data_IF_326890216646
#
_entry.id   IF_326890216646
#
_cell.length_a   1.000
_cell.length_b   1.000
_cell.length_c   1.000
_cell.angle_alpha   90.00
_cell.angle_beta   90.00
_cell.angle_gamma   90.00
#
_symmetry.space_group_name_H-M   'P 1'
#
loop_
_entity.id
_entity.type
_entity.pdbx_description
1 polymer ?
#
# COMPACT_ATOMS: atom_id res chain seq x y z
N UNK A 1 -10.97 -20.93 -14.10
CA UNK A 1 -11.99 -20.48 -14.95
C UNK A 1 -11.66 -19.15 -14.64
N UNK A 2 -11.74 -18.08 -15.06
CA UNK A 2 -11.11 -16.86 -14.52
C UNK A 2 -13.13 -16.44 -14.44
N UNK A 3 -13.19 -16.35 -12.74
CA UNK A 3 -14.48 -15.46 -12.72
C UNK A 3 -14.26 -14.51 -12.81
N UNK A 4 -13.40 -13.19 -12.61
CA UNK A 4 -13.54 -11.98 -13.66
C UNK A 4 -12.40 -12.23 -14.73
N UNK A 5 -13.29 -11.45 -15.77
CA UNK A 5 -12.45 -11.15 -16.75
C UNK A 5 -12.09 -10.29 -17.71
N UNK A 6 -12.68 -9.16 -17.04
CA UNK A 6 -12.42 -7.48 -17.11
C UNK A 6 -12.08 -7.11 -15.81
N UNK A 7 -10.91 -6.22 -16.25
CA UNK A 7 -10.47 -4.88 -15.34
C UNK A 7 -11.43 -4.09 -14.84
N UNK A 8 -11.34 -3.85 -13.66
CA UNK A 8 -11.86 -3.14 -12.58
C UNK A 8 -11.72 -1.98 -13.43
N UNK A 9 -13.16 -0.98 -13.49
CA UNK A 9 -13.38 0.53 -14.47
C UNK A 9 -13.17 1.25 -13.56
N UNK A 10 -13.53 1.31 -11.99
CA UNK A 10 -12.97 2.56 -10.80
C UNK A 10 -12.61 1.74 -9.92
N UNK A 11 -12.52 2.56 -8.68
CA UNK A 11 -12.05 2.36 -7.36
C UNK A 11 -13.43 1.49 -6.37
N UNK A 12 -14.46 1.66 -6.66
CA UNK A 12 -15.77 1.31 -6.25
C UNK A 12 -15.91 0.09 -6.64
N UNK A 13 -15.81 -0.23 -7.72
CA UNK A 13 -15.51 -2.07 -8.04
C UNK A 13 -14.64 -2.52 -7.70
N UNK A 14 -13.45 -2.12 -7.75
CA UNK A 14 -12.09 -2.61 -7.18
C UNK A 14 -12.50 -3.01 -5.40
N UNK A 15 -13.16 -2.29 -4.57
CA UNK A 15 -13.40 -2.48 -3.05
C UNK A 15 -14.69 -3.50 -3.14
N UNK A 16 -15.73 -3.27 -3.64
CA UNK A 16 -17.05 -4.03 -3.81
C UNK A 16 -16.67 -5.73 -4.08
N UNK A 17 -15.12 -6.10 -5.48
CA UNK A 17 -15.11 -7.12 -5.39
C UNK A 17 -14.20 -8.07 -4.24
N UNK A 18 -13.46 -6.86 -3.64
CA UNK A 18 -12.92 -7.46 -2.38
C UNK A 18 -13.73 -7.56 -1.22
N UNK A 19 -14.71 -7.02 -1.36
CA UNK A 19 -15.69 -7.36 0.01
C UNK A 19 -16.64 -8.72 -0.60
N UNK A 20 -17.17 -8.51 -1.59
CA UNK A 20 -17.93 -10.09 -2.36
C UNK A 20 -16.41 -11.43 -1.53
N UNK A 21 -15.28 -11.14 -1.68
CA UNK A 21 -14.79 -12.55 -1.55
C UNK A 21 -14.75 -12.08 -0.15
N UNK A 22 -14.32 -11.40 0.91
CA UNK A 22 -14.85 -11.12 2.15
C UNK A 22 -15.87 -12.05 2.43
N UNK A 23 -16.63 -11.57 2.11
CA UNK A 23 -18.19 -12.09 2.40
C UNK A 23 -18.08 -13.53 2.09
N UNK A 24 -18.01 -13.90 1.19
CA UNK A 24 -17.41 -15.49 0.82
C UNK A 24 -17.23 -16.28 1.80
N UNK A 25 -15.93 -15.68 2.15
CA UNK A 25 -14.97 -16.11 2.99
C UNK A 25 -15.21 -16.45 4.54
N UNK A 26 -15.85 -15.14 4.71
CA UNK A 26 -16.54 -15.04 6.28
C UNK A 26 -17.70 -15.81 6.47
N UNK A 27 -18.36 -16.30 5.43
CA UNK A 27 -19.12 -17.00 5.10
C UNK A 27 -18.93 -18.83 5.24
N UNK A 28 -18.14 -19.04 4.97
CA UNK A 28 -17.37 -20.72 5.24
C UNK A 28 -16.68 -20.25 6.10
N UNK A 29 -16.02 -19.44 6.79
CA UNK A 29 -15.35 -19.69 8.20
C UNK A 29 -16.35 -20.53 9.13
N UNK A 30 -18.02 -19.09 8.86
CA UNK A 30 -19.05 -19.37 10.35
C UNK A 30 -19.51 -20.93 10.08
N UNK A 31 -19.64 -21.37 8.66
CA UNK A 31 -19.91 -22.68 8.74
C UNK A 31 -18.92 -23.47 9.21
N UNK A 32 -17.95 -23.56 8.65
CA UNK A 32 -16.87 -24.74 9.09
C UNK A 32 -16.45 -24.72 10.91
N UNK A 33 -16.77 -23.16 11.25
CA UNK A 33 -17.01 -22.84 12.79
C UNK A 33 -18.29 -23.73 13.44
N UNK A 34 -19.13 -23.74 12.66
CA UNK A 34 -20.58 -23.86 13.20
C UNK A 34 -20.71 -25.91 13.03
N UNK A 35 -19.99 -26.35 11.82
CA UNK A 35 -20.03 -27.60 11.77
C UNK A 35 -19.45 -28.53 12.67
N UNK A 36 -18.91 -28.15 13.90
CA UNK A 36 -17.99 -28.41 14.63
C UNK A 36 -17.28 -29.74 14.28
N UNK A 37 -16.90 -29.64 12.92
CA UNK A 37 -15.94 -30.55 12.27
C UNK A 37 -14.42 -30.28 12.97
N UNK A 38 -13.41 -30.61 12.94
CA UNK A 38 -12.16 -30.43 13.65
C UNK A 38 -11.66 -30.32 12.78
N UNK A 39 -11.46 -29.46 11.44
CA UNK A 39 -10.41 -29.37 10.42
C UNK A 39 -9.82 -28.09 10.89
N UNK A 40 -8.55 -27.71 10.82
CA UNK A 40 -7.24 -27.45 11.12
C UNK A 40 -6.62 -27.44 12.51
N UNK A 41 -5.83 -27.84 12.48
CA UNK A 41 -4.79 -27.40 13.87
C UNK A 41 -4.01 -25.54 13.91
N UNK A 42 -4.25 -25.37 14.94
CA UNK A 42 -3.60 -23.64 15.42
C UNK A 42 -5.18 -23.42 15.35
N UNK A 43 -6.55 -23.59 15.58
CA UNK A 43 -7.72 -22.95 16.35
C UNK A 43 -7.37 -22.69 17.54
N UNK A 44 -6.88 -21.46 17.73
CA UNK A 44 -6.93 -20.72 19.13
C UNK A 44 -7.78 -19.45 18.99
N UNK A 45 -8.61 -20.03 20.20
CA UNK A 45 -9.92 -19.77 20.63
C UNK A 45 -11.46 -20.54 20.23
N UNK A 46 -12.06 -21.42 21.59
CA UNK A 46 -12.56 -22.02 21.36
C UNK A 46 -13.83 -21.57 21.17
N UNK A 47 -15.31 -22.08 20.05
CA UNK A 47 -16.85 -22.23 20.49
C UNK A 47 -17.44 -20.87 20.88
N UNK A 48 -18.28 -20.50 19.76
CA UNK A 48 -19.48 -19.77 20.48
C UNK A 48 -20.58 -20.58 20.44
N UNK A 49 -21.64 -20.28 20.84
CA UNK A 49 -22.95 -20.51 20.83
C UNK A 49 -23.67 -19.62 20.11
N UNK A 50 -24.00 -19.65 18.66
CA UNK A 50 -24.88 -18.90 18.35
C UNK A 50 -25.38 -19.44 16.72
N UNK A 51 -26.30 -20.14 16.70
CA UNK A 51 -26.54 -20.52 15.25
C UNK A 51 -27.32 -19.65 14.61
N UNK A 52 -27.73 -18.21 14.98
CA UNK A 52 -28.50 -17.08 14.69
C UNK A 52 -27.23 -16.07 13.54
N UNK A 53 -26.26 -16.20 13.43
CA UNK A 53 -25.18 -15.48 12.18
C UNK A 53 -25.13 -15.79 11.07
N UNK A 54 -25.15 -17.11 10.75
CA UNK A 54 -24.36 -17.68 9.57
C UNK A 54 -26.15 -17.33 8.82
N UNK A 55 -27.34 -17.56 9.29
CA UNK A 55 -28.39 -17.13 8.70
C UNK A 55 -28.71 -15.97 7.87
N UNK A 56 -27.99 -14.78 8.48
CA UNK A 56 -27.82 -13.21 7.93
C UNK A 56 -27.16 -13.38 6.79
N UNK A 57 -25.92 -14.15 6.90
CA UNK A 57 -24.53 -13.90 6.00
C UNK A 57 -24.83 -14.61 4.64
N UNK A 58 -26.30 -15.58 4.20
CA UNK A 58 -26.22 -15.81 3.23
C UNK A 58 -25.72 -14.56 2.15
N UNK A 59 -24.81 -15.44 0.99
CA UNK A 59 -24.88 -14.05 0.22
C UNK A 59 -26.55 -13.53 -0.76
N UNK A 60 -26.12 -12.48 -0.71
CA UNK A 60 -27.03 -12.03 -2.27
C UNK A 60 -26.78 -12.62 -3.27
N UNK A 61 -26.90 -13.26 -3.67
CA UNK A 61 -27.28 -13.94 -4.99
C UNK A 61 -25.86 -14.40 -5.31
N UNK A 62 -24.78 -14.73 -4.11
CA UNK A 62 -23.24 -15.52 -4.81
C UNK A 62 -23.48 -17.00 -4.50
N UNK A 63 -22.76 -17.68 -5.08
CA UNK A 63 -23.13 -19.36 -5.08
C UNK A 63 -21.80 -19.47 -4.17
N UNK A 64 -21.83 -20.22 -3.67
CA UNK A 64 -20.93 -20.63 -2.48
C UNK A 64 -19.58 -21.14 -3.32
N UNK A 65 -18.83 -20.49 -2.71
CA UNK A 65 -17.56 -21.22 -3.32
C UNK A 65 -16.69 -21.92 -2.23
N UNK A 66 -16.64 -23.04 -2.97
CA UNK A 66 -15.55 -24.46 -2.15
C UNK A 66 -14.65 -23.58 -1.33
N UNK A 67 -14.15 -23.98 -0.64
CA UNK A 67 -12.76 -23.78 0.36
C UNK A 67 -11.72 -23.91 -0.97
N UNK A 68 -11.16 -25.01 -1.83
CA UNK A 68 -10.46 -25.39 -3.00
C UNK A 68 -10.36 -24.38 -3.91
N UNK A 69 -11.55 -23.00 -4.30
CA UNK A 69 -11.65 -22.24 -5.60
C UNK A 69 -11.30 -20.78 -4.44
N UNK A 70 -11.18 -20.32 -3.32
CA UNK A 70 -10.61 -19.09 -2.86
C UNK A 70 -9.84 -18.93 -3.49
N UNK A 71 -8.62 -19.99 -3.35
CA UNK A 71 -7.18 -19.45 -3.92
C UNK A 71 -7.32 -18.49 -5.35
N UNK A 72 -7.94 -19.60 -6.20
CA UNK A 72 -8.42 -19.03 -6.98
C UNK A 72 -8.80 -17.72 -7.76
N UNK A 73 -10.03 -17.30 -6.93
CA UNK A 73 -10.90 -16.28 -6.78
C UNK A 73 -9.98 -15.11 -6.18
N UNK A 74 -8.88 -15.43 -5.31
CA UNK A 74 -8.01 -13.93 -4.81
C UNK A 74 -6.96 -13.92 -5.63
N UNK A 75 -6.12 -15.34 -6.25
CA UNK A 75 -5.24 -14.59 -7.61
C UNK A 75 -6.06 -14.25 -8.95
N UNK A 76 -7.68 -14.32 -9.23
CA UNK A 76 -8.37 -13.80 -10.15
C UNK A 76 -7.93 -12.09 -10.02
N UNK A 77 -8.80 -12.17 -8.40
CA UNK A 77 -8.80 -10.32 -7.73
C UNK A 77 -7.18 -10.05 -8.35
N UNK A 78 -6.29 -10.38 -7.87
CA UNK A 78 -4.98 -9.63 -7.75
C UNK A 78 -4.33 -9.40 -9.14
N UNK A 79 -4.89 -10.25 -10.11
CA UNK A 79 -4.42 -9.89 -11.44
C UNK A 79 -5.66 -8.99 -11.92
N UNK A 80 -6.79 -8.78 -11.67
CA UNK A 80 -7.61 -7.93 -12.75
C UNK A 80 -7.78 -6.74 -12.62
N UNK A 81 -6.75 -5.81 -11.44
CA UNK A 81 -6.43 -4.36 -11.69
C UNK A 81 -5.51 -4.04 -12.24
N UNK A 82 -5.04 -5.16 -13.41
CA UNK A 82 -4.30 -4.89 -14.57
C UNK A 82 -4.25 -3.64 -15.89
N UNK A 83 -5.88 -3.06 -15.40
CA UNK A 83 -6.50 -2.31 -16.72
C UNK A 83 -5.31 -0.99 -16.09
N UNK A 84 -3.63 -0.80 -16.75
CA UNK A 84 -3.30 0.48 -16.79
C UNK A 84 -3.87 1.23 -17.84
N UNK A 85 -4.90 0.73 -18.83
CA UNK A 85 -5.19 1.56 -20.02
C UNK A 85 -6.20 2.73 -19.55
N UNK A 86 -6.72 3.25 -18.63
CA UNK A 86 -7.42 4.63 -18.46
C UNK A 86 -6.96 5.23 -17.34
N UNK A 87 -5.49 5.30 -16.57
CA UNK A 87 -5.15 6.61 -15.91
C UNK A 87 -5.65 6.43 -14.72
N UNK A 88 -6.20 5.20 -14.55
CA UNK A 88 -7.10 5.21 -12.84
C UNK A 88 -6.26 4.01 -12.26
N UNK A 89 -5.78 5.36 -11.05
CA UNK A 89 -4.70 4.15 -10.12
C UNK A 89 -5.58 2.93 -9.22
N UNK A 90 -5.58 2.37 -8.79
CA UNK A 90 -6.31 0.80 -8.48
C UNK A 90 -5.62 0.97 -7.01
N UNK A 91 -6.22 1.52 -6.16
CA UNK A 91 -4.88 1.89 -4.62
C UNK A 91 -4.70 0.33 -4.24
N UNK A 92 -5.65 -0.45 -3.77
CA UNK A 92 -5.29 -1.98 -3.60
C UNK A 92 -4.51 -2.99 -4.67
N UNK A 93 -4.41 -2.77 -5.57
CA UNK A 93 -4.30 -3.54 -6.97
C UNK A 93 -2.61 -2.85 -6.85
N UNK A 94 -2.15 -1.98 -6.52
CA UNK A 94 -1.25 -1.08 -6.78
C UNK A 94 -0.02 -1.80 -5.58
N UNK A 95 -0.87 -1.60 -4.31
CA UNK A 95 -0.32 -2.06 -3.09
C UNK A 95 0.11 -3.47 -2.87
N UNK A 96 -0.84 -4.49 -3.45
CA UNK A 96 -0.84 -5.67 -3.96
C UNK A 96 -0.26 -6.37 -4.46
N UNK A 97 0.27 -5.78 -5.86
CA UNK A 97 1.55 -5.70 -6.86
C UNK A 97 2.73 -5.84 -6.20
N UNK A 98 2.67 -4.79 -5.49
CA UNK A 98 4.02 -4.69 -4.86
C UNK A 98 4.85 -5.41 -3.93
N UNK A 99 5.90 -5.96 -4.04
CA UNK A 99 6.29 -6.89 -3.12
C UNK A 99 6.90 -6.58 -1.80
N UNK A 100 6.11 -5.80 -1.21
CA UNK A 100 6.13 -5.19 0.06
C UNK A 100 4.99 -5.86 1.14
N UNK A 101 4.12 -6.35 0.21
CA UNK A 101 3.43 -6.93 1.44
C UNK A 101 3.41 -8.81 0.39
N UNK A 102 3.36 -9.76 1.57
CA UNK A 102 2.68 -10.82 1.24
C UNK A 102 1.49 -11.15 1.26
N UNK A 103 0.81 -12.44 1.10
CA UNK A 103 -0.23 -12.98 0.91
C UNK A 103 -1.20 -13.01 2.27
N UNK A 104 -0.59 -12.96 3.49
CA UNK A 104 -0.89 -12.86 4.86
C UNK A 104 -1.40 -11.40 5.42
N UNK A 105 -0.33 -10.36 5.15
CA UNK A 105 -0.69 -9.04 4.73
C UNK A 105 -1.53 -8.16 3.99
N UNK A 106 -1.78 -8.85 2.82
CA UNK A 106 -2.83 -8.59 2.14
C UNK A 106 -3.91 -9.13 2.83
N UNK A 107 -4.29 -10.14 3.17
CA UNK A 107 -5.62 -10.89 3.48
C UNK A 107 -5.75 -9.83 5.04
N UNK A 108 -5.12 -9.55 6.26
CA UNK A 108 -4.83 -9.05 6.75
C UNK A 108 -5.24 -7.42 6.85
N UNK A 109 -4.92 -6.77 5.50
CA UNK A 109 -5.20 -5.60 4.88
C UNK A 109 -6.90 -5.02 4.80
N UNK A 110 -7.02 -6.55 4.13
CA UNK A 110 -8.37 -6.34 3.50
C UNK A 110 -9.57 -6.69 4.55
N UNK A 111 -9.22 -7.38 5.55
CA UNK A 111 -10.21 -8.01 6.75
C UNK A 111 -10.07 -6.59 7.04
N UNK A 112 -9.56 -6.04 7.68
CA UNK A 112 -9.23 -4.85 8.70
C UNK A 112 -10.11 -3.86 7.83
N UNK A 113 -9.69 -3.55 6.16
CA UNK A 113 -10.58 -2.76 5.83
C UNK A 113 -12.44 -2.55 5.76
N UNK A 114 -12.45 -4.21 5.87
CA UNK A 114 -14.05 -4.26 5.75
C UNK A 114 -14.77 -4.17 6.85
N UNK A 115 -14.14 -3.94 8.08
CA UNK A 115 -14.34 -3.61 9.32
C UNK A 115 -14.97 -2.22 9.02
N UNK A 116 -13.86 -1.33 8.42
CA UNK A 116 -13.96 0.32 8.36
C UNK A 116 -14.95 0.91 7.46
N UNK A 117 -15.71 -0.23 6.68
CA UNK A 117 -16.00 -0.03 5.41
C UNK A 117 -17.78 -0.17 5.51
N UNK A 118 -17.86 -1.65 6.77
CA UNK A 118 -19.11 -2.10 6.94
C UNK A 118 -19.25 -2.86 8.59
N UNK A 119 -19.91 -2.18 9.25
CA UNK A 119 -20.49 -2.72 10.28
C UNK A 119 -20.94 -4.02 10.77
N UNK A 120 -21.54 -4.46 9.23
CA UNK A 120 -21.49 -5.93 9.34
C UNK A 120 -20.24 -7.26 9.63
N UNK A 121 -19.24 -6.46 9.28
CA UNK A 121 -18.03 -7.08 9.70
C UNK A 121 -17.70 -7.35 10.94
N UNK A 122 -17.72 -6.32 12.07
CA UNK A 122 -17.83 -5.87 13.57
C UNK A 122 -18.27 -7.09 13.61
N UNK A 123 -19.60 -7.46 13.90
CA UNK A 123 -20.08 -8.30 14.37
C UNK A 123 -19.57 -9.37 13.87
N UNK A 124 -19.62 -10.31 12.97
CA UNK A 124 -18.80 -10.92 12.34
C UNK A 124 -17.26 -11.44 12.86
N UNK A 125 -16.10 -10.43 12.69
CA UNK A 125 -15.38 -10.70 13.48
C UNK A 125 -15.39 -11.07 15.07
N UNK A 126 -16.43 -10.60 15.89
CA UNK A 126 -16.28 -10.42 17.62
C UNK A 126 -16.96 -11.89 17.28
N UNK A 127 -17.76 -12.39 16.15
CA UNK A 127 -17.96 -13.64 16.34
C UNK A 127 -16.85 -14.47 16.74
N UNK A 128 -16.50 -14.65 15.16
CA UNK A 128 -14.96 -15.26 14.95
C UNK A 128 -14.22 -15.34 15.55
N UNK A 129 -13.84 -13.91 16.48
CA UNK A 129 -12.30 -14.33 17.34
C UNK A 129 -12.74 -15.03 18.42
N UNK A 130 -13.92 -15.30 18.95
CA UNK A 130 -14.21 -16.33 19.76
C UNK A 130 -14.01 -15.32 21.62
N UNK A 131 -13.30 -13.92 21.46
CA UNK A 131 -12.54 -13.52 22.80
C UNK A 131 -13.85 -13.01 22.76
N UNK A 132 -14.91 -12.47 23.60
CA UNK A 132 -15.63 -11.37 24.16
C UNK A 132 -14.99 -10.12 24.29
N UNK A 133 -14.04 -9.85 23.96
CA UNK A 133 -13.62 -8.33 23.85
C UNK A 133 -14.36 -7.11 22.93
N UNK A 134 -15.26 -7.44 22.18
CA UNK A 134 -16.15 -7.09 21.32
C UNK A 134 -15.57 -5.78 21.11
N UNK A 135 -14.24 -5.82 20.31
CA UNK A 135 -13.61 -4.56 19.97
C UNK A 135 -14.35 -4.33 17.98
N UNK A 136 -14.58 -5.60 17.70
CA UNK A 136 -15.36 -5.61 16.24
C UNK A 136 -14.19 -5.68 15.37
N UNK A 137 -12.94 -5.97 15.75
CA UNK A 137 -11.81 -5.68 14.64
C UNK A 137 -11.33 -7.47 14.28
N UNK A 138 -10.79 -7.82 12.93
CA UNK A 138 -10.05 -9.10 12.70
C UNK A 138 -8.90 -9.25 13.91
N UNK A 139 -8.66 -10.35 14.63
CA UNK A 139 -6.72 -10.45 14.97
C UNK A 139 -6.13 -11.02 14.05
N UNK A 140 -4.47 -11.13 14.44
CA UNK A 140 -4.07 -11.73 13.96
C UNK A 140 -4.17 -12.78 14.25
N UNK A 141 -4.22 -13.62 15.07
CA UNK A 141 -4.85 -15.21 15.32
C UNK A 141 -5.91 -15.35 14.00
N UNK A 142 -6.82 -14.58 13.97
CA UNK A 142 -7.72 -14.94 13.17
C UNK A 142 -7.14 -14.55 11.52
N UNK A 143 -6.53 -14.17 11.47
CA UNK A 143 -6.11 -13.63 10.07
C UNK A 143 -4.77 -15.22 9.38
N UNK A 144 -4.06 -15.22 10.80
CA UNK A 144 -3.44 -16.69 10.28
C UNK A 144 -4.23 -17.89 10.36
N UNK A 145 -5.26 -18.21 11.35
CA UNK A 145 -6.32 -19.35 10.61
C UNK A 145 -6.61 -19.40 9.34
N UNK A 146 -6.99 -18.22 9.02
CA UNK A 146 -7.71 -17.84 7.57
C UNK A 146 -6.88 -18.00 6.34
N UNK A 147 -5.38 -17.37 6.60
CA UNK A 147 -4.13 -17.66 5.55
C UNK A 147 -4.12 -19.18 5.65
N UNK A 148 -4.23 -19.94 6.53
CA UNK A 148 -3.91 -21.21 7.15
C UNK A 148 -5.42 -22.38 6.47
N UNK A 149 -6.31 -21.78 6.33
CA UNK A 149 -7.21 -22.58 5.03
C UNK A 149 -7.65 -22.68 4.01
N UNK A 150 -6.77 -21.22 3.50
CA UNK A 150 -6.63 -20.89 1.95
C UNK A 150 -5.26 -20.72 1.44
N UNK A 151 -4.39 -21.08 1.71
CA UNK A 151 -2.87 -20.90 1.45
C UNK A 151 -2.17 -22.24 2.01
N UNK A 152 -1.63 -22.95 1.04
CA UNK A 152 -0.47 -24.13 1.73
C UNK A 152 0.84 -23.35 2.54
N UNK A 153 1.13 -24.64 3.36
CA UNK A 153 1.65 -24.48 4.44
C UNK A 153 3.07 -23.82 4.19
N UNK A 154 3.81 -24.07 3.11
CA UNK A 154 4.84 -23.66 2.82
C UNK A 154 4.91 -22.21 2.40
N UNK A 155 3.50 -21.86 1.92
CA UNK A 155 3.69 -20.29 1.32
C UNK A 155 3.29 -19.53 2.60
N UNK A 156 2.73 -19.86 3.41
CA UNK A 156 2.52 -18.88 4.73
C UNK A 156 4.05 -18.36 5.79
N UNK A 157 3.76 -16.80 5.31
CA UNK A 157 5.41 -16.50 6.55
C UNK A 157 4.49 -15.86 7.53
N UNK A 158 4.03 -16.55 8.48
CA UNK A 158 3.32 -15.77 9.83
C UNK A 158 4.03 -14.86 10.79
N UNK A 159 5.49 -15.18 9.95
CA UNK A 159 6.43 -14.50 11.22
C UNK A 159 6.01 -12.89 10.31
N UNK A 160 6.15 -12.25 9.48
CA UNK A 160 6.07 -10.90 8.90
C UNK A 160 4.68 -9.77 9.77
N UNK A 161 3.79 -10.54 10.03
CA UNK A 161 2.23 -10.33 10.67
C UNK A 161 3.27 -10.37 12.11
N UNK A 162 3.58 -10.94 12.87
CA UNK A 162 4.61 -10.81 14.11
C UNK A 162 5.24 -9.77 14.23
N UNK A 163 5.61 -9.60 12.98
CA UNK A 163 7.42 -8.59 13.18
C UNK A 163 6.71 -6.52 13.10
N UNK A 164 6.95 -6.33 14.41
CA UNK A 164 6.47 -4.56 14.24
C UNK A 164 7.44 -3.75 13.10
N UNK A 165 8.50 -4.30 12.78
CA UNK A 165 9.46 -3.62 11.97
C UNK A 165 8.82 -3.71 10.52
N UNK A 166 8.33 -4.82 10.16
CA UNK A 166 7.36 -4.39 8.47
C UNK A 166 6.80 -3.36 8.25
N UNK A 167 7.14 -3.50 6.98
CA UNK A 167 6.01 -2.04 5.96
C UNK A 167 4.89 -1.96 6.62
N UNK A 168 3.70 -3.17 6.50
CA UNK A 168 3.31 -3.34 6.56
C UNK A 168 2.35 -3.08 8.17
N UNK A 169 3.46 -3.36 9.00
CA UNK A 169 2.93 -3.26 10.49
C UNK A 169 3.42 -1.26 10.89
N UNK A 170 4.13 -0.66 10.48
CA UNK A 170 4.73 0.67 10.65
C UNK A 170 3.94 1.31 9.44
N UNK A 171 3.28 1.34 8.57
CA UNK A 171 2.76 2.35 7.56
C UNK A 171 1.39 2.15 7.19
N UNK A 172 0.64 1.01 7.62
CA UNK A 172 -0.27 0.54 7.42
C UNK A 172 -1.28 0.47 8.24
N UNK A 173 -0.86 -0.48 9.56
CA UNK A 173 -1.47 -0.70 10.50
C UNK A 173 -1.05 1.05 11.63
N UNK A 174 -2.24 0.73 12.28
CA UNK A 174 -2.82 1.51 13.62
C UNK A 174 -1.67 0.87 14.70
N UNK A 175 -0.97 1.68 15.18
CA UNK A 175 0.25 1.24 16.48
C UNK A 175 -0.62 0.89 17.45
N UNK A 176 -0.60 -0.21 17.46
CA UNK A 176 -1.30 -0.99 18.78
C UNK A 176 0.11 -0.70 19.66
N UNK A 177 -1.23 -0.46 21.29
CA UNK A 177 -0.93 -0.71 22.66
C UNK A 177 -0.88 -1.65 23.35
N UNK A 178 -1.43 -2.90 23.06
CA UNK A 178 -1.97 -4.00 23.73
C UNK A 178 -0.47 -4.67 23.75
N UNK A 179 -1.05 -5.17 25.17
CA UNK A 179 -0.07 -5.80 26.09
C UNK A 179 -0.02 -7.20 26.26
N UNK A 180 -0.63 -7.95 25.90
CA UNK A 180 -1.68 -9.50 25.73
C UNK A 180 -0.73 -10.01 24.63
N UNK A 181 -1.01 -11.43 24.15
CA UNK A 181 -0.74 -12.08 22.95
C UNK A 181 -0.83 -11.11 21.68
N UNK A 182 0.36 -11.41 21.26
CA UNK A 182 0.71 -10.77 19.67
C UNK A 182 -0.62 -11.25 19.12
N UNK A 183 -1.01 -12.84 18.75
CA UNK A 183 -2.59 -13.44 18.66
C UNK A 183 -3.54 -12.90 18.42
N UNK A 184 -3.97 -12.11 19.71
CA UNK A 184 -4.97 -11.29 20.27
C UNK A 184 -4.79 -10.01 20.01
N UNK A 185 -3.22 -9.38 19.54
CA UNK A 185 -3.83 -8.08 18.49
C UNK A 185 -5.04 -7.54 17.53
N UNK A 186 -5.58 -6.88 17.80
CA UNK A 186 -6.17 -6.47 16.56
C UNK A 186 -5.96 -5.57 15.63
N UNK A 187 -5.95 -5.67 14.17
CA UNK A 187 -5.39 -5.27 13.42
C UNK A 187 -6.71 -4.32 12.88
N UNK A 188 -5.88 -3.18 12.54
CA UNK A 188 -6.64 -1.85 12.26
C UNK A 188 -5.62 -1.13 11.37
N UNK A 189 -6.45 -0.67 10.43
CA UNK A 189 -5.52 0.55 9.40
C UNK A 189 -5.44 1.94 10.48
N UNK A 190 -4.30 2.41 9.46
CA UNK A 190 -4.42 3.97 9.96
C UNK A 190 -5.49 5.08 9.46
N UNK A 191 -5.75 5.71 9.82
CA UNK A 191 -6.62 6.78 9.37
C UNK A 191 -6.58 7.10 8.23
N UNK A 192 -5.10 7.45 8.11
CA UNK A 192 -4.09 7.88 6.63
C UNK A 192 -4.92 7.34 5.53
N UNK A 193 -4.73 5.99 5.46
CA UNK A 193 -4.58 4.70 5.32
C UNK A 193 -6.31 4.73 4.18
N UNK A 194 -7.04 4.94 5.62
CA UNK A 194 -8.78 4.88 4.90
C UNK A 194 -8.95 6.17 4.10
N UNK A 195 -8.42 6.97 4.71
CA UNK A 195 -8.46 8.40 3.93
C UNK A 195 -8.14 8.51 2.66
N UNK A 196 -7.46 7.85 2.22
CA UNK A 196 -6.48 7.57 0.76
C UNK A 196 -7.42 6.81 -0.14
N UNK A 197 -7.74 5.74 0.28
CA UNK A 197 -8.76 4.52 -0.19
C UNK A 197 -10.44 5.39 -0.56
N UNK A 198 -10.59 5.82 0.59
CA UNK A 198 -11.58 6.84 0.03
C UNK A 198 -11.80 7.76 -0.77
N UNK A 199 -11.03 8.41 -1.10
CA UNK A 199 -10.07 9.58 -2.28
C UNK A 199 -10.29 11.07 -1.23
N UNK A 200 -9.99 10.66 -0.41
CA UNK A 200 -9.43 12.21 0.44
C UNK A 200 -8.37 12.23 0.65
N UNK A 201 -7.88 12.69 -0.21
CA UNK A 201 -6.32 13.25 -0.29
C UNK A 201 -6.13 14.69 0.67
N UNK A 202 -6.85 15.71 1.04
CA UNK A 202 -6.48 16.73 1.33
C UNK A 202 -6.01 17.13 2.45
N UNK A 203 -5.88 15.67 3.38
CA UNK A 203 -5.34 15.84 5.06
C UNK A 203 -3.61 15.08 5.02
N UNK A 204 -3.26 14.62 3.87
CA UNK A 204 -2.00 14.17 4.12
C UNK A 204 -0.77 15.03 3.94
N UNK A 205 -1.16 16.47 3.59
CA UNK A 205 -0.01 17.33 2.85
C UNK A 205 -0.43 18.72 4.10
N UNK A 206 -1.12 18.83 5.37
CA UNK A 206 -1.05 19.82 5.76
C UNK A 206 -0.21 20.04 6.91
N UNK A 207 1.08 18.79 6.93
CA UNK A 207 2.05 18.94 7.36
C UNK A 207 3.12 19.74 6.30
N UNK A 208 3.18 20.71 6.57
CA UNK A 208 4.43 22.29 5.84
C UNK A 208 4.39 21.93 4.89
N UNK A 209 4.35 23.28 4.07
CA UNK A 209 4.39 23.77 2.16
C UNK A 209 5.93 23.16 1.56
N UNK A 210 6.36 22.14 2.44
CA UNK A 210 7.48 21.58 1.53
C UNK A 210 7.26 20.42 1.00
N UNK A 211 5.98 19.40 1.06
CA UNK A 211 5.71 19.04 0.04
C UNK A 211 4.05 19.69 -1.26
N UNK A 212 4.59 18.92 -2.45
CA UNK A 212 3.89 19.81 -3.35
C UNK A 212 3.43 18.76 -4.14
N UNK A 213 2.06 18.41 -4.39
CA UNK A 213 1.31 17.50 -5.75
C UNK A 213 1.01 17.70 -6.87
N UNK A 214 1.82 17.49 -8.12
CA UNK A 214 2.06 17.88 -9.44
C UNK A 214 1.19 16.89 -10.24
N UNK A 215 0.08 17.44 -10.59
CA UNK A 215 -0.58 16.05 -11.20
C UNK A 215 -0.50 16.52 -12.75
N UNK A 216 -0.24 15.58 -13.86
CA UNK A 216 0.27 15.34 -14.94
C UNK A 216 -0.85 16.76 -15.77
N UNK A 217 -0.75 17.84 -16.18
CA UNK A 217 -1.29 18.80 -17.29
C UNK A 217 -1.09 18.32 -18.78
N UNK A 218 -2.09 18.77 -19.55
CA UNK A 218 -2.51 18.32 -20.75
C UNK A 218 -1.70 19.86 -21.81
N UNK A 219 -1.00 19.94 -20.70
CA UNK A 219 -0.12 21.38 -21.83
C UNK A 219 0.90 20.62 -22.80
N UNK A 220 1.02 20.62 -24.08
CA UNK A 220 1.76 20.29 -24.83
C UNK A 220 3.24 21.19 -25.09
N UNK A 221 4.32 20.75 -24.00
CA UNK A 221 5.50 21.45 -24.17
C UNK A 221 6.50 20.88 -24.49
N UNK A 222 7.40 21.28 -25.40
CA UNK A 222 8.71 21.06 -26.35
C UNK A 222 9.63 19.92 -25.28
N UNK A 223 9.93 19.15 -25.63
CA UNK A 223 10.87 17.77 -25.52
C UNK A 223 12.40 18.34 -25.17
N UNK A 224 12.65 18.51 -23.47
CA UNK A 224 13.97 18.95 -23.56
C UNK A 224 14.30 17.26 -23.41
N UNK A 225 15.60 17.15 -24.54
CA UNK A 225 16.40 15.51 -24.41
C UNK A 225 15.67 14.96 -25.00
N UNK A 226 15.43 14.06 -25.90
CA UNK A 226 14.92 12.63 -26.60
C UNK A 226 15.62 11.39 -26.09
N UNK A 227 16.86 11.68 -25.53
CA UNK A 227 17.74 10.44 -25.00
C UNK A 227 17.75 10.16 -23.56
N UNK A 228 18.35 11.22 -23.21
CA UNK A 228 17.68 11.20 -21.51
C UNK A 228 16.14 10.93 -21.22
N UNK A 229 15.12 11.38 -22.05
CA UNK A 229 13.62 10.83 -21.82
C UNK A 229 13.49 9.23 -21.78
N UNK A 230 14.35 8.67 -22.34
CA UNK A 230 14.15 7.11 -23.38
C UNK A 230 14.45 6.15 -22.16
N UNK A 231 15.89 7.28 -21.65
CA UNK A 231 16.81 6.02 -20.41
C UNK A 231 15.98 6.48 -19.75
N UNK A 232 15.46 7.60 -19.24
CA UNK A 232 14.63 7.69 -18.09
C UNK A 232 13.30 6.12 -17.48
N UNK A 233 12.45 6.64 -19.30
CA UNK A 233 11.20 5.36 -19.11
C UNK A 233 11.67 4.01 -18.91
N UNK A 234 13.18 3.69 -19.24
CA UNK A 234 13.82 2.00 -18.99
C UNK A 234 13.60 1.65 -17.41
N UNK A 235 14.43 2.96 -17.01
CA UNK A 235 14.39 2.97 -15.19
C UNK A 235 13.28 2.82 -14.53
N UNK A 236 12.16 4.00 -14.94
CA UNK A 236 10.85 3.64 -14.70
C UNK A 236 10.59 2.33 -14.60
N UNK A 237 9.93 1.63 -15.26
CA UNK A 237 9.93 0.71 -15.74
C UNK A 237 10.86 -1.06 -15.08
N UNK A 238 11.55 -0.49 -14.68
CA UNK A 238 12.54 -1.49 -13.86
C UNK A 238 12.32 -1.92 -12.24
N UNK A 239 12.37 -3.27 -12.04
CA UNK A 239 12.46 -3.04 -10.15
C UNK A 239 13.46 -2.94 -9.51
N UNK A 240 14.83 -2.41 -10.12
CA UNK A 240 15.47 -2.64 -9.51
C UNK A 240 15.72 -0.73 -8.94
N UNK A 241 16.07 -1.17 -7.30
CA UNK A 241 15.89 0.66 -6.37
C UNK A 241 17.18 1.20 -6.98
N UNK A 242 16.43 2.47 -7.54
CA UNK A 242 18.02 3.51 -8.36
C UNK A 242 17.09 5.15 -7.67
N UNK A 243 18.61 5.56 -7.56
CA UNK A 243 18.86 6.94 -7.23
C UNK A 243 19.19 7.65 -9.13
N UNK A 244 18.49 8.56 -8.79
CA UNK A 244 18.60 9.31 -9.85
C UNK A 244 18.12 10.31 -9.66
N UNK A 245 19.93 11.03 -10.03
CA UNK A 245 20.10 12.49 -10.29
C UNK A 245 19.88 13.51 -11.72
N UNK A 246 18.72 14.39 -11.68
CA UNK A 246 18.95 15.26 -12.58
C UNK A 246 19.50 16.22 -12.59
N UNK A 247 20.71 16.31 -13.25
CA UNK A 247 21.89 18.13 -12.99
C UNK A 247 21.61 18.94 -13.89
N UNK A 248 20.79 19.81 -13.43
CA UNK A 248 20.95 21.13 -14.63
C UNK A 248 21.06 22.71 -14.08
N UNK A 249 21.33 23.11 -14.45
CA UNK A 249 20.76 24.87 -14.18
C UNK A 249 19.37 25.22 -13.89
N UNK A 250 18.92 25.81 -12.82
CA UNK A 250 17.50 26.17 -13.02
C UNK A 250 16.65 27.06 -14.35
N UNK A 251 15.91 26.51 -14.96
CA UNK A 251 15.16 26.57 -15.55
C UNK A 251 15.63 25.53 -17.13
N UNK A 252 16.50 24.28 -17.05
CA UNK A 252 16.41 23.47 -17.83
C UNK A 252 15.85 22.55 -17.94
N UNK A 253 14.36 22.45 -17.02
CA UNK A 253 13.39 21.72 -17.69
C UNK A 253 13.79 20.60 -16.87
N UNK A 254 14.24 20.22 -15.44
CA UNK A 254 14.27 18.68 -14.09
C UNK A 254 13.27 18.13 -14.14
N UNK A 255 11.91 19.19 -13.62
CA UNK A 255 10.54 19.17 -12.80
C UNK A 255 9.48 18.68 -14.43
N UNK A 256 10.21 19.61 -15.41
CA UNK A 256 9.31 18.96 -16.69
C UNK A 256 9.44 18.02 -17.35
N UNK A 257 10.72 17.08 -17.26
CA UNK A 257 11.11 15.51 -17.82
C UNK A 257 10.10 14.66 -17.32
N UNK A 258 10.38 14.80 -15.54
CA UNK A 258 9.61 14.15 -14.68
C UNK A 258 8.16 13.87 -15.10
N UNK A 259 7.63 15.09 -14.78
CA UNK A 259 6.06 15.55 -15.18
C UNK A 259 5.59 14.22 -16.35
N UNK A 260 6.45 15.04 -17.43
CA UNK A 260 6.06 13.89 -18.38
C UNK A 260 5.86 12.96 -18.04
N UNK A 261 7.18 12.04 -17.73
CA UNK A 261 7.54 10.50 -17.25
C UNK A 261 6.33 10.45 -16.57
N UNK A 262 5.67 10.59 -15.95
CA UNK A 262 4.86 10.25 -14.67
C UNK A 262 3.57 10.74 -15.74
N UNK A 263 3.45 11.30 -16.39
CA UNK A 263 2.07 11.28 -17.58
C UNK A 263 2.17 10.12 -18.19
N UNK A 264 3.46 9.93 -18.88
CA UNK A 264 3.33 8.02 -19.50
C UNK A 264 2.64 7.06 -18.73
N UNK A 265 3.21 7.15 -17.63
CA UNK A 265 3.19 6.15 -16.87
C UNK A 265 1.78 5.85 -15.84
N UNK A 266 1.20 7.52 -16.46
CA UNK A 266 -0.42 7.41 -15.66
C UNK A 266 -0.51 7.90 -14.05
N UNK A 267 0.42 8.14 -14.06
CA UNK A 267 0.90 8.62 -12.12
C UNK A 267 1.39 9.96 -11.91
N UNK A 268 0.83 10.32 -10.89
CA UNK A 268 1.58 11.75 -10.45
C UNK A 268 3.14 11.81 -9.81
N UNK A 269 3.34 12.96 -9.67
CA UNK A 269 4.58 13.37 -9.21
C UNK A 269 4.27 14.14 -7.32
N UNK A 270 4.91 13.13 -6.32
CA UNK A 270 5.29 14.12 -5.43
C UNK A 270 6.71 14.44 -5.04
N UNK A 271 6.61 15.70 -5.14
CA UNK A 271 7.33 16.63 -5.13
C UNK A 271 7.35 17.38 -3.61
N UNK A 272 8.92 17.18 -3.20
CA UNK A 272 9.50 17.49 -2.30
C UNK A 272 10.67 18.55 -1.76
N UNK A 273 10.39 19.35 -1.58
CA UNK A 273 10.80 20.65 -1.42
C UNK A 273 12.16 20.31 -0.12
N UNK A 274 12.94 20.10 -0.70
CA UNK A 274 14.17 19.82 0.60
C UNK A 274 14.62 20.55 1.49
N UNK A 275 14.97 21.91 0.85
CA UNK A 275 15.27 22.82 1.69
C UNK A 275 14.18 23.02 2.90
N UNK A 276 12.89 22.95 2.47
CA UNK A 276 12.29 23.13 3.24
C UNK A 276 12.37 22.70 4.59
N UNK A 277 11.71 20.92 3.99
CA UNK A 277 11.88 19.68 4.72
C UNK A 277 12.80 19.29 5.85
N UNK A 278 14.36 19.85 5.67
CA UNK A 278 15.54 19.97 6.37
C UNK A 278 15.77 20.97 7.38
N UNK A 279 14.55 21.70 7.24
CA UNK A 279 14.28 23.13 8.35
C UNK A 279 13.44 22.31 9.70
N UNK A 280 12.46 21.52 9.43
CA UNK A 280 11.68 20.86 10.75
C UNK A 280 12.47 19.99 11.28
N UNK A 281 11.92 19.92 12.47
CA UNK A 281 12.24 18.81 13.46
C UNK A 281 12.30 17.55 12.83
N UNK A 282 13.38 16.16 13.15
CA UNK A 282 13.79 15.18 12.73
C UNK A 282 12.01 14.29 12.52
N UNK A 283 11.49 14.82 13.77
CA UNK A 283 10.21 13.09 13.86
C UNK A 283 9.14 13.95 12.63
N UNK A 284 9.02 15.62 12.40
CA UNK A 284 8.05 15.56 11.92
C UNK A 284 8.52 15.21 10.47
N UNK A 285 9.86 15.25 10.17
CA UNK A 285 10.50 15.27 8.61
C UNK A 285 10.45 13.09 8.76
N UNK A 286 10.40 12.57 9.66
CA UNK A 286 10.25 11.35 9.58
C UNK A 286 8.67 11.24 9.10
N UNK A 287 7.87 11.56 10.47
CA UNK A 287 6.40 11.24 9.59
C UNK A 287 6.10 11.85 7.98
N UNK A 288 6.06 13.05 7.79
CA UNK A 288 5.48 13.38 6.49
C UNK A 288 6.68 12.29 5.36
N UNK A 289 7.39 11.79 6.05
CA UNK A 289 8.37 10.61 5.21
C UNK A 289 7.29 9.73 5.11
N UNK A 290 6.98 8.60 5.78
CA UNK A 290 6.09 7.80 5.57
C UNK A 290 4.61 7.90 5.33
N UNK A 291 4.14 9.12 5.76
CA UNK A 291 2.91 9.23 4.82
C UNK A 291 3.46 9.12 3.02
N UNK A 292 4.43 10.04 2.56
CA UNK A 292 4.88 9.96 1.11
C UNK A 292 5.39 8.85 0.71
N UNK A 293 5.80 7.68 1.81
CA UNK A 293 5.76 6.52 1.33
C UNK A 293 5.11 5.69 1.14
N UNK A 294 3.20 5.84 2.00
CA UNK A 294 2.10 5.59 2.05
C UNK A 294 1.35 5.76 0.74
N UNK A 295 1.75 6.93 0.50
CA UNK A 295 1.18 7.63 -1.11
C UNK A 295 1.47 7.13 -2.26
N UNK A 296 2.99 6.46 -2.23
CA UNK A 296 4.05 5.89 -3.29
C UNK A 296 3.48 4.46 -3.25
N UNK A 297 3.24 3.92 -2.09
CA UNK A 297 2.39 2.46 -2.16
C UNK A 297 1.25 2.10 -2.65
N UNK A 298 0.11 3.41 -2.40
CA UNK A 298 -1.06 3.04 -2.86
C UNK A 298 -1.58 3.64 -4.64
N UNK A 299 -0.42 4.76 -5.13
CA UNK A 299 -0.99 5.08 -6.01
C UNK A 299 0.49 5.00 -6.87
N UNK A 300 1.59 4.43 -6.67
CA UNK A 300 2.92 4.35 -7.44
C UNK A 300 3.30 6.00 -7.95
N UNK A 301 3.14 6.64 -7.69
CA UNK A 301 3.28 8.12 -7.94
C UNK A 301 5.02 8.76 -7.35
N UNK A 302 5.02 9.14 -8.74
CA UNK A 302 6.68 9.19 -9.10
C UNK A 302 7.75 10.65 -7.60
N UNK A 303 8.29 9.85 -6.92
CA UNK A 303 9.06 10.55 -5.70
C UNK A 303 10.11 11.92 -6.22
N UNK A 304 10.20 13.14 -5.95
CA UNK A 304 10.89 13.91 -6.03
C UNK A 304 11.29 14.77 -5.44
N UNK A 305 12.85 14.60 -5.40
CA UNK A 305 13.35 15.70 -4.42
C UNK A 305 13.91 17.01 -4.79
N UNK A 306 13.22 18.13 -4.89
CA UNK A 306 13.59 19.42 -5.17
C UNK A 306 14.65 19.54 -4.00
N UNK A 307 16.16 19.76 -4.39
CA UNK A 307 17.09 20.50 -4.22
C UNK A 307 17.59 21.45 -4.81
N UNK A 308 16.87 22.07 -5.93
CA UNK A 308 17.03 23.12 -6.32
C UNK A 308 17.12 24.52 -5.35
N UNK A 309 18.16 25.08 -6.31
CA UNK A 309 18.58 26.30 -4.99
C UNK A 309 18.81 26.27 -3.37
N UNK A 310 18.48 25.03 -3.19
CA UNK A 310 19.44 24.70 -1.91
C UNK A 310 20.67 25.23 -1.97
N UNK A 311 21.43 25.84 -0.92
CA UNK A 311 22.75 25.71 -0.73
C UNK A 311 23.41 24.44 -0.61
N UNK A 312 24.54 24.45 0.10
CA UNK A 312 25.12 23.25 0.04
C UNK A 312 24.39 21.96 1.02
N UNK A 313 23.46 21.41 0.88
CA UNK A 313 22.16 20.79 1.92
C UNK A 313 23.55 20.10 2.89
N UNK A 314 22.85 20.11 4.12
CA UNK A 314 23.13 19.35 5.49
C UNK A 314 23.02 17.84 4.76
N UNK A 315 24.40 17.59 4.89
CA UNK A 315 24.94 15.98 3.73
C UNK A 315 24.28 14.98 4.94
N UNK A 316 24.32 14.96 6.03
CA UNK A 316 23.89 14.02 7.05
C UNK A 316 22.54 13.93 7.05
N UNK A 317 21.51 14.91 7.08
CA UNK A 317 20.48 14.61 6.94
C UNK A 317 20.10 14.37 5.89
N UNK A 318 20.32 15.01 4.53
CA UNK A 318 20.33 14.79 2.94
C UNK A 318 20.50 13.00 3.55
N UNK A 319 21.72 12.46 3.41
CA UNK A 319 21.65 11.21 3.41
C UNK A 319 20.74 10.01 4.16
N UNK A 320 20.46 10.87 5.26
CA UNK A 320 18.59 10.26 6.41
C UNK A 320 17.72 10.32 5.47
N UNK A 321 17.11 11.40 5.13
CA UNK A 321 16.46 11.34 4.13
C UNK A 321 15.98 10.53 2.93
N UNK A 322 17.22 10.17 2.33
CA UNK A 322 17.27 9.13 1.04
C UNK A 322 17.12 7.14 1.76
N UNK A 323 17.71 7.64 3.06
CA UNK A 323 17.89 6.23 3.72
C UNK A 323 16.29 5.71 4.13
N UNK A 324 15.49 6.37 4.46
CA UNK A 324 14.65 6.19 4.74
C UNK A 324 13.21 5.82 3.55
N UNK A 325 13.83 6.63 2.63
CA UNK A 325 12.98 6.28 1.32
C UNK A 325 12.95 5.16 0.75
N UNK A 326 14.36 5.09 0.82
CA UNK A 326 14.66 3.63 0.01
C UNK A 326 14.59 2.46 0.68
N UNK A 327 13.93 2.50 2.07
CA UNK A 327 12.96 1.45 2.42
C UNK A 327 11.94 1.25 1.99
N UNK A 328 11.18 2.30 1.47
CA UNK A 328 9.90 1.68 0.56
C UNK A 328 9.62 2.32 -1.08
N UNK A 329 10.64 2.80 -1.13
CA UNK A 329 10.55 3.27 -3.05
C UNK A 329 11.45 3.01 -3.61
N UNK A 330 11.05 2.60 -4.82
CA UNK A 330 12.12 1.54 -6.06
C UNK A 330 13.05 3.09 -6.65
N UNK A 331 12.15 3.80 -7.17
CA UNK A 331 13.03 5.05 -7.94
C UNK A 331 12.72 6.25 -7.36
N UNK A 332 13.88 6.97 -6.50
CA UNK A 332 13.93 8.29 -6.02
C UNK A 332 14.86 9.38 -6.66
N UNK A 333 13.71 10.64 -7.66
CA UNK A 333 14.40 11.27 -8.11
C UNK A 333 14.91 12.38 -7.96
N UNK A 334 15.92 12.98 -7.70
CA UNK A 334 16.54 14.04 -7.10
C UNK A 334 16.83 15.36 -8.43
N UNK A 335 16.38 16.63 -8.24
CA UNK A 335 16.68 17.87 -8.69
C UNK A 335 17.95 18.36 -8.29
N UNK A 336 18.86 18.95 -8.76
CA UNK A 336 20.34 19.51 -8.30
C UNK A 336 20.80 20.80 -9.49
N UNK A 337 20.97 21.46 -9.27
CA UNK A 337 21.38 23.05 -9.63
C UNK A 337 23.21 22.30 -10.16
N UNK A 338 23.71 21.64 -8.66
CA UNK A 338 25.16 21.38 -8.94
C UNK A 338 25.47 20.35 -8.84
N UNK A 339 26.56 19.64 -8.08
CA UNK A 339 26.72 18.62 -7.70
C UNK A 339 26.08 17.95 -6.40
N UNK A 340 26.14 16.20 -6.67
CA UNK A 340 25.20 15.99 -5.00
C UNK A 340 26.48 15.63 -3.94
N UNK A 341 25.97 15.53 -2.70
CA UNK A 341 27.26 15.49 -2.00
C UNK A 341 27.68 14.25 -2.05
N UNK A 342 28.89 14.04 -2.01
CA UNK A 342 29.87 12.57 -1.33
C UNK A 342 29.10 11.66 -2.18
N UNK A 343 28.74 10.29 -1.28
CA UNK A 343 29.01 9.03 -1.39
C UNK A 343 27.51 8.93 -1.63
N UNK A 344 26.23 9.86 -2.08
CA UNK A 344 25.17 9.93 -2.80
C UNK A 344 25.49 10.36 -4.05
N UNK A 345 26.42 10.93 -4.07
CA UNK A 345 27.01 11.21 -6.22
C UNK A 345 27.04 9.85 -6.15
N UNK A 346 27.76 8.95 -5.57
CA UNK A 346 28.20 7.65 -6.34
C UNK A 346 27.32 6.63 -6.11
N UNK A 347 26.35 6.42 -5.37
CA UNK A 347 25.32 6.01 -5.65
C UNK A 347 24.13 6.40 -6.57
N UNK A 348 24.10 7.51 -7.69
CA UNK A 348 23.48 7.98 -8.20
C UNK A 348 23.93 7.98 -9.72
N UNK A 349 22.69 7.67 -10.49
CA UNK A 349 22.89 7.19 -11.94
C UNK A 349 22.20 8.78 -12.12
N UNK A 350 23.61 9.69 -12.68
CA UNK A 350 23.43 10.88 -13.01
C UNK A 350 22.97 11.44 -14.47
N UNK A 351 22.19 11.66 -14.69
CA UNK A 351 21.88 12.64 -15.58
C UNK A 351 22.11 14.05 -16.08
N UNK A 352 22.76 14.81 -17.23
CA UNK A 352 23.20 15.87 -17.05
C UNK A 352 21.54 17.10 -18.07
N UNK A 353 21.45 17.69 -18.10
CA UNK A 353 20.29 18.45 -18.61
C UNK A 353 20.89 19.56 -19.09
#
# INVERSE_FOLDING_TARGET
>A
MKLYSKPFSDVNEEIDAWMGFVDSLLTEMLIIRGSKERTGFYTVGQRLSSDKIADGLLPVEGKNVPLEEFLTVYEDLLDNGDAMSKGIAFPMWNLFRSSFLDDCERLAFILALSADLNRKYEQIFDALSGDSSGTGRPTIGLVIDICSLIFDKEDIDTSRLLNNDTLFRRLILKRSQYRGSMMGEEISLRRSVIMLLMGNEDDLTRAAGSVNYILPSDEEEKMISPGIFKELKMISESSERALICLKGKRGMGKRFLLTRLAKLNGVGVIRINLSLLLTLNPEMVHDILEEIALKYLLFSDMIYLDATGAGKPDEEKFKQVIMLLKQYVYHIYIGVDGDLPGDIASDALTFIL
#
